data_IF_203844167684
#
_entry.id   IF_203844167684
#
_cell.length_a   1.000
_cell.length_b   1.000
_cell.length_c   1.000
_cell.angle_alpha   90.00
_cell.angle_beta   90.00
_cell.angle_gamma   90.00
#
_symmetry.space_group_name_H-M   'P 1'
#
loop_
_entity.id
_entity.type
_entity.pdbx_description
1 polymer ?
#
# COMPACT_ATOMS: atom_id res chain seq x y z
N UNK A 1 -26.97 -6.74 -1.43
CA UNK A 1 -26.15 -5.65 -0.66
C UNK A 1 -24.69 -5.87 -1.45
N UNK A 2 -24.26 -5.24 -1.78
CA UNK A 2 -23.11 -5.06 -2.75
C UNK A 2 -22.15 -5.56 -1.43
N UNK A 3 -20.43 -5.42 -1.37
CA UNK A 3 -19.90 -5.47 -1.00
C UNK A 3 -18.23 -5.28 -1.78
N UNK A 4 -17.49 -4.53 -1.30
CA UNK A 4 -16.42 -3.89 -2.31
C UNK A 4 -15.15 -4.38 -1.38
N UNK A 5 -14.20 -5.43 -2.08
CA UNK A 5 -13.00 -5.51 -0.94
C UNK A 5 -11.73 -5.03 -2.04
N UNK A 6 -10.88 -4.65 -1.35
CA UNK A 6 -9.50 -4.23 -2.69
C UNK A 6 -8.47 -4.30 -1.30
N UNK A 7 -7.35 -5.19 -2.11
CA UNK A 7 -6.52 -4.71 -1.62
C UNK A 7 -5.01 -5.00 -2.81
N UNK A 8 -4.18 -4.21 -2.50
CA UNK A 8 -3.16 -3.70 -3.28
C UNK A 8 -1.61 -4.29 -2.44
N UNK A 9 -0.19 -4.74 -3.08
CA UNK A 9 0.62 -4.89 -2.36
C UNK A 9 1.84 -3.64 -2.20
N UNK A 10 2.00 -2.91 -1.16
CA UNK A 10 2.94 -1.85 -0.86
C UNK A 10 3.78 -1.72 -2.13
N UNK A 11 4.68 -3.02 -2.35
CA UNK A 11 5.91 -3.31 -2.89
C UNK A 11 5.50 -2.81 -4.57
N UNK A 12 4.17 -2.52 -5.08
CA UNK A 12 4.42 -2.31 -6.63
C UNK A 12 3.60 -0.74 -6.49
N UNK A 13 4.24 -0.16 -5.58
CA UNK A 13 3.97 1.32 -5.57
C UNK A 13 5.07 1.65 -6.64
N UNK A 14 4.40 3.10 -7.46
CA UNK A 14 5.15 3.09 -8.73
C UNK A 14 4.96 4.35 -8.80
N UNK A 15 5.91 5.33 -8.18
CA UNK A 15 5.72 7.20 -9.01
C UNK A 15 6.59 7.74 -9.44
N UNK A 16 6.98 6.78 -10.31
CA UNK A 16 7.76 6.84 -11.42
C UNK A 16 9.14 7.55 -11.32
N UNK A 17 9.82 7.76 -9.92
CA UNK A 17 10.96 7.98 -9.32
C UNK A 17 11.54 7.25 -8.03
N UNK A 18 12.44 6.34 -8.43
CA UNK A 18 12.93 5.18 -7.46
C UNK A 18 13.35 5.75 -6.24
N UNK A 19 13.71 6.45 -5.75
CA UNK A 19 14.85 7.09 -4.94
C UNK A 19 13.13 7.78 -3.80
N UNK A 20 11.96 8.23 -5.00
CA UNK A 20 10.96 8.57 -3.82
C UNK A 20 9.96 7.48 -3.44
N UNK A 21 9.89 6.50 -4.49
CA UNK A 21 9.39 5.24 -3.93
C UNK A 21 9.86 4.34 -3.20
N UNK A 22 10.72 4.19 -2.55
CA UNK A 22 12.21 3.88 -1.84
C UNK A 22 11.51 4.46 -0.43
N UNK A 23 11.64 6.00 -0.45
CA UNK A 23 11.67 6.77 0.91
C UNK A 23 9.99 6.53 1.52
N UNK A 24 8.75 6.60 0.19
CA UNK A 24 7.56 6.40 0.82
C UNK A 24 7.06 4.94 1.58
N UNK A 25 8.24 3.64 0.61
CA UNK A 25 8.26 2.15 1.23
C UNK A 25 9.11 2.10 2.63
N UNK A 26 9.38 3.18 2.74
CA UNK A 26 10.49 3.08 4.27
C UNK A 26 9.86 2.53 5.54
N UNK A 27 10.30 2.47 6.71
CA UNK A 27 9.55 2.49 8.03
C UNK A 27 9.06 3.53 8.49
N UNK A 28 9.10 4.93 7.91
CA UNK A 28 8.95 5.83 8.63
C UNK A 28 7.80 6.42 7.79
N UNK A 29 6.92 5.91 6.83
CA UNK A 29 5.59 5.65 6.15
C UNK A 29 4.83 4.88 5.87
N UNK A 30 5.38 4.27 5.12
CA UNK A 30 4.49 2.62 5.03
C UNK A 30 5.15 1.39 5.55
N UNK A 31 5.86 1.96 5.84
CA UNK A 31 6.77 0.21 6.89
C UNK A 31 6.75 -1.00 5.52
N UNK A 32 6.72 -1.19 4.59
CA UNK A 32 6.82 -2.16 3.38
C UNK A 32 6.87 -3.74 4.45
N UNK A 33 7.93 -3.82 5.23
CA UNK A 33 8.54 -4.72 5.63
C UNK A 33 7.35 -5.32 6.67
N UNK A 34 6.57 -4.48 7.86
CA UNK A 34 5.71 -4.75 8.50
C UNK A 34 4.40 -4.88 7.89
N UNK A 35 4.15 -4.06 6.99
CA UNK A 35 3.01 -3.98 6.69
C UNK A 35 2.87 -4.34 4.83
N UNK A 36 2.99 -5.43 4.66
CA UNK A 36 3.36 -5.74 2.67
C UNK A 36 1.55 -5.45 2.13
N UNK A 37 0.84 -4.84 2.59
CA UNK A 37 -0.49 -5.29 2.09
C UNK A 37 -1.44 -4.21 2.41
N UNK A 38 -1.59 -3.36 1.63
CA UNK A 38 -3.00 -2.25 1.90
C UNK A 38 -4.16 -2.70 1.54
N UNK A 39 -5.36 -2.52 3.02
CA UNK A 39 -6.45 -3.41 2.25
C UNK A 39 -7.61 -2.27 2.70
N UNK A 40 -8.41 -2.20 1.71
CA UNK A 40 -9.94 -1.85 1.88
C UNK A 40 -10.69 -2.58 1.75
N UNK A 41 -12.44 -2.73 2.89
CA UNK A 41 -13.60 -3.23 2.77
C UNK A 41 -14.63 -2.28 3.21
N UNK A 42 -15.67 -2.27 2.20
CA UNK A 42 -16.78 -1.46 2.40
C UNK A 42 -17.52 -1.95 3.49
N UNK A 43 -17.81 -1.39 4.36
CA UNK A 43 -18.70 -2.08 5.83
C UNK A 43 -20.05 -1.42 5.16
N UNK A 44 -20.13 -0.49 4.73
CA UNK A 44 -21.89 -0.47 4.17
C UNK A 44 -21.84 0.39 2.56
#
# INVERSE_FOLDING_TARGET
MGSIKVSFPVKTLNMGLTTFDSHIKNSDILDVKKYPIIKFISTK
#
